data_IF_613779557906
#
_entry.id   IF_613779557906
#
_cell.length_a   1.000
_cell.length_b   1.000
_cell.length_c   1.000
_cell.angle_alpha   90.00
_cell.angle_beta   90.00
_cell.angle_gamma   90.00
#
_symmetry.space_group_name_H-M   'P 1'
#
loop_
_entity.id
_entity.type
_entity.pdbx_description
1 polymer ?
#
# COMPACT_ATOMS: atom_id res chain seq x y z
N UNK A 1 -1.69 -25.05 -11.96
CA UNK A 1 -1.00 -23.98 -11.64
C UNK A 1 -1.68 -23.05 -10.79
N UNK A 2 -1.15 -22.53 -9.60
CA UNK A 2 -1.91 -21.76 -9.04
C UNK A 2 -2.51 -19.74 -9.78
N UNK A 3 -3.62 -19.92 -9.25
CA UNK A 3 -3.96 -18.82 -10.15
C UNK A 3 -5.20 -17.80 -9.14
N UNK A 4 -4.65 -16.48 -9.07
CA UNK A 4 -5.58 -15.29 -7.95
C UNK A 4 -6.75 -15.40 -8.11
N UNK A 5 -7.81 -15.46 -7.46
CA UNK A 5 -9.09 -15.24 -7.49
C UNK A 5 -9.69 -13.42 -7.21
N UNK A 6 -8.52 -12.97 -8.02
CA UNK A 6 -8.95 -11.56 -7.74
C UNK A 6 -8.25 -10.77 -8.69
N UNK A 7 -8.71 -9.62 -9.25
CA UNK A 7 -8.43 -8.88 -10.97
C UNK A 7 -6.98 -8.84 -10.14
N UNK A 8 -6.40 -9.24 -11.56
CA UNK A 8 -4.68 -8.51 -11.72
C UNK A 8 -4.33 -7.35 -12.25
N UNK A 9 -4.27 -6.07 -12.17
CA UNK A 9 -4.26 -4.86 -13.30
C UNK A 9 -2.91 -4.67 -13.53
N UNK A 10 -2.76 -3.94 -15.19
CA UNK A 10 -1.68 -3.73 -15.55
C UNK A 10 -0.33 -3.32 -14.58
N UNK A 11 0.37 -3.83 -15.01
CA UNK A 11 2.14 -3.12 -14.43
C UNK A 11 1.85 -1.70 -14.40
N UNK A 12 2.32 -0.75 -13.22
CA UNK A 12 2.45 0.78 -13.28
C UNK A 12 3.45 0.90 -12.34
N UNK A 13 3.53 2.17 -12.10
CA UNK A 13 5.01 2.63 -11.33
C UNK A 13 3.89 2.96 -10.29
N UNK A 14 4.79 2.70 -8.78
CA UNK A 14 3.94 3.21 -7.51
C UNK A 14 5.00 4.32 -7.23
N UNK A 15 6.04 4.35 -7.25
CA UNK A 15 6.98 5.63 -6.62
C UNK A 15 7.59 6.95 -7.81
N UNK A 16 8.43 7.66 -7.82
CA UNK A 16 9.41 8.20 -8.28
C UNK A 16 8.70 9.49 -9.45
N UNK A 17 8.87 9.73 -10.27
CA UNK A 17 8.79 11.17 -11.17
C UNK A 17 7.61 10.28 -12.13
N UNK A 18 7.37 9.32 -12.65
CA UNK A 18 6.00 8.46 -12.98
C UNK A 18 4.93 7.98 -12.05
N UNK A 19 5.08 8.12 -11.52
CA UNK A 19 3.87 7.28 -10.26
C UNK A 19 2.64 7.34 -10.81
N UNK A 20 1.45 6.65 -10.14
CA UNK A 20 0.52 6.37 -10.92
C UNK A 20 -0.34 7.49 -10.15
N UNK A 21 -1.37 8.33 -10.43
CA UNK A 21 -1.95 9.41 -9.65
C UNK A 21 -2.84 8.46 -8.57
N UNK A 22 -3.32 7.66 -8.74
CA UNK A 22 -3.81 6.57 -7.62
C UNK A 22 -2.61 6.45 -6.51
N UNK A 23 -1.70 6.11 -6.73
CA UNK A 23 -0.49 5.80 -5.78
C UNK A 23 -0.17 6.88 -5.20
N UNK A 24 -0.02 8.00 -5.90
CA UNK A 24 0.53 9.64 -4.95
C UNK A 24 -0.64 9.83 -4.39
N UNK A 25 -1.75 9.39 -4.40
CA UNK A 25 -2.76 10.05 -3.49
C UNK A 25 -3.06 8.90 -2.26
N UNK A 26 -3.05 7.52 -2.11
CA UNK A 26 -2.69 6.08 -1.65
C UNK A 26 -1.53 6.59 -0.36
N UNK A 27 -0.58 7.09 -0.70
CA UNK A 27 0.47 7.28 -0.02
C UNK A 27 0.34 8.76 1.26
N UNK A 28 -0.64 9.49 0.55
CA UNK A 28 -0.68 10.92 1.23
C UNK A 28 -1.19 10.96 2.07
N UNK A 29 -1.90 10.25 3.01
CA UNK A 29 -2.85 10.34 4.11
C UNK A 29 -2.26 8.89 5.25
N UNK A 30 -1.54 7.73 4.77
CA UNK A 30 -1.08 7.33 5.73
C UNK A 30 0.35 7.48 5.81
N UNK A 31 1.07 7.82 7.21
CA UNK A 31 2.69 7.42 7.28
C UNK A 31 3.12 6.33 6.56
N UNK A 32 4.38 6.53 6.43
CA UNK A 32 5.28 5.18 5.57
C UNK A 32 5.49 4.19 7.19
N UNK A 33 5.28 2.72 5.96
CA UNK A 33 5.77 2.24 7.45
C UNK A 33 6.99 1.66 8.00
N UNK A 34 7.80 2.12 7.18
CA UNK A 34 9.55 2.65 7.70
C UNK A 34 10.08 3.69 7.39
N UNK A 35 11.21 4.32 7.87
CA UNK A 35 12.06 5.15 7.95
C UNK A 35 12.89 5.32 6.56
N UNK A 36 13.45 4.00 6.22
CA UNK A 36 14.46 3.69 5.42
C UNK A 36 13.86 2.81 4.40
N UNK A 37 15.04 2.53 3.20
CA UNK A 37 14.71 1.88 2.60
C UNK A 37 15.61 0.26 3.03
N UNK A 38 15.40 -0.91 2.61
CA UNK A 38 16.37 -1.85 3.22
C UNK A 38 17.34 -1.82 2.57
N UNK A 39 17.83 -1.60 1.10
CA UNK A 39 18.88 -1.11 0.30
C UNK A 39 18.59 -0.32 -0.66
N UNK A 40 19.31 0.93 -0.94
CA UNK A 40 19.34 2.18 -1.71
C UNK A 40 19.24 1.84 -3.17
N UNK A 41 20.52 0.58 -3.16
CA UNK A 41 20.88 0.28 -4.47
C UNK A 41 20.07 -0.48 -5.00
N UNK A 42 18.97 -1.16 -4.31
CA UNK A 42 17.51 -1.86 -5.07
C UNK A 42 16.22 -0.31 -5.43
N UNK A 43 16.69 0.69 -4.98
CA UNK A 43 15.58 1.69 -5.68
C UNK A 43 16.05 2.19 -7.23
N UNK A 44 15.22 1.79 -8.05
CA UNK A 44 15.31 2.30 -9.56
C UNK A 44 14.50 3.45 -9.98
N UNK A 45 13.81 4.44 -9.16
CA UNK A 45 13.60 5.20 -9.30
C UNK A 45 13.87 6.21 -9.02
N UNK A 46 13.44 7.91 -9.05
CA UNK A 46 13.31 9.15 -8.44
C UNK A 46 12.66 10.06 -8.93
N UNK A 47 12.26 10.81 -7.77
CA UNK A 47 13.14 11.53 -7.05
C UNK A 47 12.30 10.62 -5.84
N UNK A 48 13.35 10.36 -4.68
CA UNK A 48 12.96 9.68 -3.86
C UNK A 48 12.04 10.63 -2.69
N UNK A 49 10.97 10.05 -2.17
CA UNK A 49 10.18 10.85 -1.38
C UNK A 49 9.95 9.79 0.09
N UNK A 50 9.80 10.71 1.25
CA UNK A 50 9.35 10.20 2.69
C UNK A 50 8.10 9.11 2.82
N UNK A 51 7.23 9.32 1.80
CA UNK A 51 6.02 8.63 1.82
C UNK A 51 5.97 7.18 0.61
N UNK A 52 7.08 6.95 -0.20
CA UNK A 52 7.03 6.60 -1.13
C UNK A 52 6.83 4.53 -0.78
N UNK A 53 6.30 4.07 -1.37
CA UNK A 53 6.30 2.62 -0.81
C UNK A 53 7.77 1.82 -1.02
N UNK A 54 7.78 1.05 0.20
CA UNK A 54 9.63 0.10 0.59
C UNK A 54 9.77 -0.72 -0.31
N UNK A 55 8.80 -1.41 -0.26
CA UNK A 55 8.81 -2.98 -1.52
C UNK A 55 8.04 -4.20 -1.49
N UNK A 56 7.54 -4.24 -2.47
CA UNK A 56 6.68 -5.52 -2.79
C UNK A 56 6.17 -6.18 -1.80
N UNK A 57 4.83 -6.13 -2.01
CA UNK A 57 3.78 -6.55 -1.08
C UNK A 57 3.55 -5.81 0.12
N UNK A 58 3.78 -4.43 -0.01
CA UNK A 58 3.04 -3.43 1.15
C UNK A 58 1.76 -3.11 0.69
N UNK A 59 1.27 -2.73 1.44
CA UNK A 59 -0.70 -3.20 1.71
C UNK A 59 -1.44 -1.84 2.09
N UNK A 60 -2.25 -1.16 1.73
CA UNK A 60 -3.27 0.05 1.63
C UNK A 60 -4.56 -0.47 1.96
N UNK A 61 -5.49 -0.30 3.35
CA UNK A 61 -6.35 -0.60 3.82
C UNK A 61 -7.23 0.77 3.09
N UNK A 62 -8.06 0.79 2.27
CA UNK A 62 -9.09 1.88 2.00
C UNK A 62 -10.33 1.58 2.64
N UNK A 63 -10.68 2.56 2.87
CA UNK A 63 -12.20 2.80 3.84
C UNK A 63 -13.39 2.99 2.38
N UNK A 64 -14.97 2.70 2.72
CA UNK A 64 -16.01 2.52 1.59
C UNK A 64 -15.75 3.95 1.12
N UNK A 65 -15.60 5.08 1.72
CA UNK A 65 -15.42 6.29 1.24
C UNK A 65 -14.26 6.79 -0.02
N UNK A 66 -13.47 5.53 -0.42
CA UNK A 66 -11.94 5.72 -1.09
C UNK A 66 -11.05 6.34 -0.36
N UNK A 67 -11.01 6.53 1.19
CA UNK A 67 -9.57 7.07 1.53
C UNK A 67 -9.18 5.92 2.55
N UNK A 68 -7.78 5.91 2.22
CA UNK A 68 -6.77 5.15 2.53
C UNK A 68 -6.59 5.10 4.55
N UNK A 69 -6.91 4.24 5.31
CA UNK A 69 -7.24 4.72 6.49
C UNK A 69 -5.57 3.74 7.20
N UNK A 70 -5.30 2.79 6.79
CA UNK A 70 -4.36 2.06 7.45
C UNK A 70 -3.14 1.56 6.01
N UNK A 71 -1.85 1.56 6.49
CA UNK A 71 -0.69 0.91 5.60
C UNK A 71 0.23 0.05 6.31
N UNK A 72 0.31 -1.01 5.78
CA UNK A 72 0.96 -1.88 6.74
C UNK A 72 2.30 -2.71 5.83
N UNK A 73 3.38 -2.65 6.41
CA UNK A 73 4.50 -3.27 6.18
C UNK A 73 4.79 -4.29 5.10
N UNK A 74 5.42 -4.87 4.04
CA UNK A 74 5.75 -5.77 3.38
C UNK A 74 5.59 -7.62 4.07
N UNK A 75 5.96 -7.12 5.06
CA UNK A 75 6.64 -8.05 6.03
C UNK A 75 5.17 -8.39 6.90
N UNK A 76 4.28 -7.69 7.22
CA UNK A 76 2.77 -8.00 8.00
C UNK A 76 1.80 -9.09 7.10
N UNK A 77 1.86 -9.99 7.65
CA UNK A 77 1.07 -11.07 6.75
C UNK A 77 -0.67 -10.79 6.87
N UNK A 78 -1.10 -11.32 6.05
CA UNK A 78 -2.71 -10.84 5.67
C UNK A 78 -3.38 -11.56 6.86
N UNK A 79 -3.36 -12.18 7.12
CA UNK A 79 -3.82 -12.14 8.38
C UNK A 79 -4.01 -11.93 9.63
N UNK A 80 -2.78 -11.02 9.98
CA UNK A 80 -2.96 -9.95 10.66
C UNK A 80 -3.87 -8.80 10.80
N UNK A 81 -3.98 -8.52 9.30
CA UNK A 81 -4.81 -7.37 8.44
C UNK A 81 -6.44 -7.98 8.94
N UNK A 82 -6.68 -8.99 8.81
CA UNK A 82 -8.32 -9.28 9.04
C UNK A 82 -8.69 -8.77 10.24
N UNK A 83 -8.07 -8.27 11.36
CA UNK A 83 -8.66 -7.90 12.27
C UNK A 83 -9.00 -6.13 12.00
N UNK A 84 -8.31 -5.41 11.41
CA UNK A 84 -8.61 -4.22 11.06
C UNK A 84 -9.54 -4.39 9.74
N UNK A 85 -9.64 -5.07 9.05
CA UNK A 85 -10.69 -5.18 7.97
C UNK A 85 -12.05 -5.66 8.61
N UNK A 86 -12.09 -6.16 9.52
CA UNK A 86 -13.27 -6.60 10.14
C UNK A 86 -14.24 -5.54 11.51
N UNK A 87 -13.53 -4.57 11.36
CA UNK A 87 -13.21 -3.41 12.64
C UNK A 87 -13.97 -2.43 11.49
N UNK A 88 -13.29 -2.00 10.08
CA UNK A 88 -14.11 -1.41 9.04
C UNK A 88 -15.32 -1.90 8.80
N UNK A 89 -15.57 -2.89 8.76
CA UNK A 89 -16.63 -3.43 8.49
C UNK A 89 -17.80 -3.49 9.10
N UNK A 90 -18.02 -3.66 10.57
CA UNK A 90 -17.93 -3.43 11.61
C UNK A 90 -18.91 -1.70 11.99
N UNK A 91 -17.20 -1.07 11.63
CA UNK A 91 -18.07 0.61 11.45
C UNK A 91 -18.95 1.31 10.56
N UNK A 92 -19.34 0.52 9.46
CA UNK A 92 -20.46 0.93 8.23
C UNK A 92 -21.72 0.23 8.72
N UNK A 93 -21.87 -0.73 9.51
CA UNK A 93 -23.16 -1.47 10.24
C UNK A 93 -23.88 -0.13 10.82
N UNK A 94 -23.49 0.53 11.63
CA UNK A 94 -23.75 1.47 12.39
C UNK A 94 -24.63 2.64 11.70
#
# INVERSE_FOLDING_TARGET
GFKPNYPIIQKIDVNGENDHPLFTFLKSLCPPTRDDFSDQKKVFYTPIKVRDIRWNFEKLLVNEHGFPVKRYDPATQPDDIATDLDALLASRRK
#
